data_IF_869305263922
#
_entry.id   IF_869305263922
#
_cell.length_a   1.000
_cell.length_b   1.000
_cell.length_c   1.000
_cell.angle_alpha   90.00
_cell.angle_beta   90.00
_cell.angle_gamma   90.00
#
_symmetry.space_group_name_H-M   'P 1'
#
loop_
_entity.id
_entity.type
_entity.pdbx_description
1 polymer ?
#
# COMPACT_ATOMS: atom_id res chain seq x y z
N UNK A 1 -14.04 9.99 20.39
CA UNK A 1 -13.88 8.32 20.23
C UNK A 1 -15.19 7.53 21.76
N UNK A 2 -16.01 6.64 21.42
CA UNK A 2 -17.11 6.53 22.70
C UNK A 2 -16.03 5.33 23.42
N UNK A 3 -16.05 6.22 24.78
CA UNK A 3 -15.73 5.51 25.69
C UNK A 3 -16.52 4.28 26.16
N UNK A 4 -15.50 3.03 26.37
CA UNK A 4 -16.38 1.78 26.56
C UNK A 4 -15.83 1.55 28.04
N UNK A 5 -16.56 1.29 29.32
CA UNK A 5 -15.84 0.50 30.42
C UNK A 5 -16.14 -1.08 30.00
N UNK A 6 -15.47 -0.86 30.54
CA UNK A 6 -14.47 -2.93 30.84
C UNK A 6 -16.34 -3.57 30.92
N UNK A 7 -16.38 -4.38 30.09
CA UNK A 7 -17.68 -5.03 29.83
C UNK A 7 -18.25 -6.28 31.31
N UNK A 8 -19.15 -6.47 31.77
CA UNK A 8 -19.85 -7.32 32.27
C UNK A 8 -18.79 -9.10 32.39
N UNK A 9 -18.09 -8.96 31.19
CA UNK A 9 -17.00 -10.53 30.87
C UNK A 9 -15.87 -10.55 31.32
N UNK A 10 -15.81 -9.03 31.49
CA UNK A 10 -14.09 -9.00 31.97
C UNK A 10 -13.00 -8.28 30.71
N UNK A 11 -12.13 -7.51 31.54
CA UNK A 11 -10.84 -7.44 30.70
C UNK A 11 -10.25 -8.59 29.19
N UNK A 12 -10.40 -9.09 30.03
CA UNK A 12 -9.63 -11.02 29.11
C UNK A 12 -10.64 -11.02 28.17
N UNK A 13 -11.91 -11.23 28.21
CA UNK A 13 -12.74 -11.50 26.74
C UNK A 13 -12.84 -10.24 25.93
N UNK A 14 -13.08 -8.71 26.66
CA UNK A 14 -12.92 -7.54 25.75
C UNK A 14 -11.60 -7.37 24.67
N UNK A 15 -10.13 -7.75 25.32
CA UNK A 15 -9.42 -8.40 24.63
C UNK A 15 -9.24 -8.74 24.04
N UNK A 16 -9.68 -9.57 23.85
CA UNK A 16 -9.00 -11.12 22.82
C UNK A 16 -10.34 -10.58 21.42
N UNK A 17 -11.06 -9.97 21.85
CA UNK A 17 -12.06 -9.94 20.79
C UNK A 17 -11.66 -8.84 20.12
N UNK A 18 -11.35 -7.32 20.98
CA UNK A 18 -10.88 -5.95 20.30
C UNK A 18 -9.62 -6.37 19.78
N UNK A 19 -8.53 -7.17 20.18
CA UNK A 19 -7.29 -7.23 19.57
C UNK A 19 -7.48 -7.83 17.82
N UNK A 20 -8.85 -8.88 17.86
CA UNK A 20 -8.41 -9.15 16.38
C UNK A 20 -9.84 -9.07 15.57
N UNK A 21 -10.41 -7.52 16.04
CA UNK A 21 -11.36 -6.79 14.84
C UNK A 21 -10.67 -5.01 15.22
N UNK A 22 -10.18 -4.86 15.78
CA UNK A 22 -10.32 -3.38 15.86
C UNK A 22 -7.90 -2.97 15.63
N UNK A 23 -8.49 -1.99 14.91
CA UNK A 23 -6.45 -1.64 15.10
C UNK A 23 -5.66 -1.05 15.22
N UNK A 24 -6.56 -0.77 16.39
CA UNK A 24 -5.65 -0.07 17.83
C UNK A 24 -6.59 -0.24 19.19
N UNK A 25 -5.78 -0.44 20.23
CA UNK A 25 -6.38 -0.27 21.54
C UNK A 25 -6.02 0.70 22.56
N UNK A 26 -6.50 1.24 23.16
CA UNK A 26 -6.28 2.25 24.11
C UNK A 26 -6.87 1.81 25.65
N UNK A 27 -5.92 1.48 26.78
CA UNK A 27 -5.87 1.03 27.83
C UNK A 27 -5.73 2.07 28.92
N UNK A 28 -6.92 2.18 29.50
CA UNK A 28 -6.24 3.32 30.85
C UNK A 28 -6.10 2.52 32.01
N UNK A 29 -5.14 3.17 32.81
CA UNK A 29 -4.75 2.05 33.96
C UNK A 29 -3.05 1.42 34.00
N UNK A 30 -3.14 0.81 34.76
CA UNK A 30 -1.51 0.00 34.69
C UNK A 30 -0.57 -0.24 33.56
N UNK A 31 0.27 -0.44 32.99
CA UNK A 31 0.30 -1.03 32.06
C UNK A 31 0.89 -2.40 31.93
N UNK A 32 1.72 -2.79 33.29
CA UNK A 32 1.40 -4.62 33.23
C UNK A 32 -0.33 -5.46 33.35
N UNK A 33 -1.13 -4.48 33.62
CA UNK A 33 -2.69 -5.30 32.75
C UNK A 33 -2.82 -5.37 31.64
N UNK A 34 -2.25 -3.80 31.13
CA UNK A 34 -2.38 -4.00 29.52
C UNK A 34 -1.87 -5.33 29.00
N UNK A 35 -0.10 -5.02 29.14
CA UNK A 35 0.46 -5.96 28.96
C UNK A 35 0.19 -7.73 28.93
N UNK A 36 -0.18 -7.83 30.20
CA UNK A 36 -0.31 -9.20 30.65
C UNK A 36 -2.15 -9.57 29.55
N UNK A 37 -2.88 -8.36 29.28
CA UNK A 37 -3.86 -8.99 28.51
C UNK A 37 -3.83 -9.20 27.18
N UNK A 38 -2.98 -8.05 26.59
CA UNK A 38 -2.43 -8.69 25.01
C UNK A 38 -1.43 -9.73 25.03
N UNK A 39 -0.82 -10.20 25.95
CA UNK A 39 0.31 -11.51 25.97
C UNK A 39 0.11 -12.70 24.63
N UNK A 40 -1.64 -13.43 25.65
CA UNK A 40 -1.80 -14.82 24.90
C UNK A 40 -2.09 -14.06 23.65
N UNK A 41 -2.55 -13.34 22.75
CA UNK A 41 -2.84 -12.48 21.21
C UNK A 41 -1.77 -12.08 20.31
N UNK A 42 -0.48 -11.89 21.34
CA UNK A 42 0.63 -11.37 20.42
C UNK A 42 1.71 -12.02 19.57
N UNK A 43 1.57 -11.81 18.11
CA UNK A 43 1.80 -12.92 17.07
C UNK A 43 3.28 -12.22 16.55
N UNK A 44 2.89 -11.09 15.33
CA UNK A 44 3.51 -10.55 14.22
C UNK A 44 3.41 -9.15 14.15
N UNK A 45 4.10 -7.83 14.42
CA UNK A 45 4.42 -6.44 14.30
C UNK A 45 3.42 -5.60 13.28
N UNK A 46 3.63 -6.96 12.49
CA UNK A 46 2.52 -6.30 11.04
C UNK A 46 1.69 -6.62 11.17
N UNK A 47 0.42 -7.61 12.09
CA UNK A 47 -0.61 -7.81 11.49
C UNK A 47 -1.08 -7.54 13.29
N UNK A 48 -0.51 -7.21 14.28
CA UNK A 48 -0.78 -7.15 15.42
C UNK A 48 -1.53 -5.26 15.32
N UNK A 49 -2.50 -5.40 16.29
CA UNK A 49 -3.18 -4.09 16.60
C UNK A 49 -1.81 -2.54 17.46
N UNK A 50 -2.01 -1.65 17.17
CA UNK A 50 -2.15 -0.37 17.56
C UNK A 50 -2.06 -0.90 19.65
N UNK A 51 -1.48 -0.74 20.32
CA UNK A 51 -1.67 -1.20 21.78
C UNK A 51 -0.52 0.32 22.11
N UNK A 52 -1.77 1.37 22.98
CA UNK A 52 -1.30 2.42 23.65
C UNK A 52 -2.10 2.04 25.13
N UNK A 53 -1.38 2.56 26.29
CA UNK A 53 -1.73 2.68 27.54
C UNK A 53 -1.71 4.11 28.22
N UNK A 54 -2.48 4.29 28.68
CA UNK A 54 -2.70 6.08 29.38
C UNK A 54 -2.38 5.54 31.17
N UNK A 55 -1.75 6.54 31.43
CA UNK A 55 -1.82 6.00 32.87
C UNK A 55 -3.21 6.67 33.91
N UNK A 56 -3.87 5.99 34.63
CA UNK A 56 -4.86 6.44 35.33
C UNK A 56 -4.95 8.06 35.57
N UNK A 57 -3.64 8.45 36.22
CA UNK A 57 -4.09 10.50 36.08
C UNK A 57 -3.92 11.40 34.73
N UNK A 58 -3.42 10.47 33.31
CA UNK A 58 -3.79 11.19 32.34
C UNK A 58 -2.32 11.63 32.25
N UNK A 59 -1.33 11.16 32.71
CA UNK A 59 0.22 12.42 32.63
C UNK A 59 0.92 11.56 31.26
N UNK A 60 1.15 10.11 31.77
CA UNK A 60 1.70 9.89 30.49
C UNK A 60 0.82 8.73 29.56
N UNK A 61 1.66 8.44 28.29
CA UNK A 61 0.54 7.67 27.32
C UNK A 61 2.02 7.04 26.67
N UNK A 62 1.92 5.92 26.91
CA UNK A 62 2.83 4.76 26.25
C UNK A 62 2.10 4.11 25.51
N UNK A 63 3.07 3.55 24.02
CA UNK A 63 3.09 2.79 23.01
C UNK A 63 3.31 1.56 23.82
N UNK A 64 2.66 0.13 23.53
CA UNK A 64 3.15 -0.84 24.69
C UNK A 64 3.48 -2.05 23.36
N UNK A 65 2.73 -2.24 22.00
CA UNK A 65 2.75 -2.73 20.89
C UNK A 65 2.48 -2.53 19.96
N UNK A 66 3.02 -2.75 18.53
CA UNK A 66 3.35 -2.22 17.23
C UNK A 66 3.09 -0.32 17.05
N UNK A 67 4.60 -0.05 17.86
CA UNK A 67 4.79 1.06 17.79
C UNK A 67 5.08 2.09 16.73
N UNK A 68 5.64 1.11 15.24
CA UNK A 68 6.31 1.93 14.27
C UNK A 68 5.02 1.96 13.18
N UNK A 69 4.62 0.13 12.63
CA UNK A 69 4.07 -0.60 11.85
C UNK A 69 2.45 -0.51 11.97
N UNK A 70 2.86 -0.91 13.15
CA UNK A 70 0.99 -0.60 13.84
C UNK A 70 0.54 0.66 13.96
N UNK A 71 1.57 1.89 14.33
CA UNK A 71 0.89 2.98 14.54
C UNK A 71 1.30 3.36 16.09
N UNK A 72 1.49 2.42 16.94
CA UNK A 72 0.82 2.87 18.27
C UNK A 72 1.89 4.44 19.00
N UNK A 73 3.08 4.48 18.17
CA UNK A 73 3.59 5.74 18.56
C UNK A 73 2.93 6.97 18.10
N UNK A 74 2.63 6.54 16.63
CA UNK A 74 1.52 8.22 16.28
C UNK A 74 0.42 8.11 17.08
N UNK A 75 -0.23 6.83 17.41
CA UNK A 75 -1.43 7.34 18.14
C UNK A 75 -1.27 7.81 19.43
N UNK A 76 0.35 7.15 20.00
CA UNK A 76 0.17 8.12 21.84
C UNK A 76 0.54 9.48 21.50
N UNK A 77 1.46 9.77 20.17
CA UNK A 77 1.82 11.42 20.09
C UNK A 77 0.21 12.23 19.93
N UNK A 78 -0.99 11.28 19.45
CA UNK A 78 -2.04 12.37 19.22
C UNK A 78 -2.72 11.88 20.64
N UNK A 79 -3.24 10.84 21.03
CA UNK A 79 -3.83 11.14 22.50
C UNK A 79 -2.82 11.89 23.72
N UNK A 80 -1.68 11.82 23.52
CA UNK A 80 -0.97 13.24 24.57
C UNK A 80 -1.14 14.16 24.21
N UNK A 81 -1.54 14.72 23.35
CA UNK A 81 -1.48 16.05 22.48
C UNK A 81 -2.78 16.57 23.18
N UNK A 82 -4.04 15.35 22.49
CA UNK A 82 -5.50 15.82 22.87
C UNK A 82 -5.93 15.84 24.15
N UNK A 83 -4.91 15.01 25.49
CA UNK A 83 -5.10 15.25 26.75
C UNK A 83 -3.87 16.13 28.02
N UNK A 84 -3.38 17.02 26.67
CA UNK A 84 -1.96 17.20 27.75
C UNK A 84 -1.00 16.75 28.35
N UNK A 85 -0.72 15.25 27.80
CA UNK A 85 0.20 14.48 28.39
C UNK A 85 1.55 14.25 27.92
N UNK A 86 2.26 13.31 28.27
CA UNK A 86 3.25 13.37 27.74
C UNK A 86 3.54 12.27 26.90
N UNK A 87 3.78 11.76 25.73
CA UNK A 87 3.87 10.70 25.05
C UNK A 87 5.74 9.82 25.24
N UNK A 88 5.28 8.74 25.71
CA UNK A 88 6.68 7.88 26.64
C UNK A 88 7.07 6.54 25.22
N UNK A 89 7.85 7.45 24.30
CA UNK A 89 8.13 6.84 22.97
C UNK A 89 9.57 5.94 23.14
N UNK A 90 9.68 5.30 23.10
CA UNK A 90 10.83 4.37 23.45
C UNK A 90 11.36 3.85 21.93
N UNK A 91 11.43 3.51 20.96
CA UNK A 91 11.41 3.53 19.95
C UNK A 91 12.59 3.32 19.69
N UNK A 92 13.79 3.76 19.13
CA UNK A 92 15.05 3.86 19.08
C UNK A 92 15.32 5.05 17.56
N UNK A 93 14.42 4.28 16.12
CA UNK A 93 14.48 5.36 15.41
C UNK A 93 13.64 6.21 15.09
N UNK A 94 12.61 6.32 16.47
CA UNK A 94 11.40 7.32 16.74
C UNK A 94 12.06 8.77 17.43
N UNK A 95 13.04 7.73 18.77
CA UNK A 95 14.19 8.69 19.21
C UNK A 95 15.10 9.60 18.76
N UNK A 96 15.73 8.72 18.09
CA UNK A 96 16.59 9.66 16.84
C UNK A 96 16.10 10.15 15.85
N UNK A 97 14.66 9.95 15.46
CA UNK A 97 14.00 10.65 14.21
C UNK A 97 15.03 10.48 13.10
N UNK A 98 15.57 9.60 12.84
CA UNK A 98 15.87 8.74 12.39
C UNK A 98 15.10 8.05 11.22
N UNK A 99 15.36 7.81 9.69
CA UNK A 99 14.66 7.59 8.90
C UNK A 99 14.54 5.57 8.74
N UNK A 100 13.16 4.84 8.92
CA UNK A 100 12.56 3.61 9.09
C UNK A 100 11.64 3.28 7.90
N UNK A 101 12.53 2.29 7.29
CA UNK A 101 12.18 1.27 5.99
C UNK A 101 10.51 0.85 6.33
N UNK A 102 10.59 0.68 7.34
CA UNK A 102 8.88 -0.01 7.60
C UNK A 102 7.93 0.86 7.70
N UNK A 103 8.14 2.22 8.48
CA UNK A 103 7.06 3.08 8.67
C UNK A 103 7.12 3.90 7.22
N UNK A 104 8.14 4.26 6.49
CA UNK A 104 8.09 5.00 5.19
C UNK A 104 6.93 3.91 4.40
N UNK A 105 7.75 2.46 4.34
CA UNK A 105 6.67 1.51 3.22
C UNK A 105 4.97 1.31 3.45
N UNK A 106 4.86 1.80 5.07
CA UNK A 106 3.49 1.52 5.20
C UNK A 106 2.75 3.54 4.81
N UNK A 107 3.30 3.93 5.30
CA UNK A 107 2.80 5.55 5.10
C UNK A 107 2.55 5.83 3.37
N UNK A 108 3.41 5.09 2.83
CA UNK A 108 3.58 5.58 1.37
C UNK A 108 2.46 3.84 0.64
N UNK A 109 1.92 3.09 1.36
CA UNK A 109 1.67 1.89 1.35
C UNK A 109 2.19 1.21 0.19
N UNK A 110 3.51 0.89 0.13
CA UNK A 110 4.38 0.36 -0.48
C UNK A 110 4.70 -1.15 0.67
N UNK A 111 4.79 -2.68 -0.39
CA UNK A 111 5.19 -3.84 0.03
C UNK A 111 6.58 -3.68 -0.24
N UNK A 112 6.91 -4.19 0.81
CA UNK A 112 8.42 -4.55 1.73
C UNK A 112 8.86 -6.36 0.99
N UNK A 113 9.48 -6.03 -0.09
CA UNK A 113 9.91 -7.47 -0.65
C UNK A 113 10.59 -8.28 0.68
N UNK A 114 11.88 -8.31 1.35
CA UNK A 114 12.13 -8.60 2.11
C UNK A 114 12.32 -8.10 3.28
N UNK A 115 12.06 -8.42 4.50
CA UNK A 115 11.89 -8.16 5.93
C UNK A 115 13.18 -8.11 6.65
N UNK A 116 13.85 -9.17 6.37
CA UNK A 116 15.23 -9.29 6.95
C UNK A 116 15.81 -7.96 6.54
N UNK A 117 16.26 -7.87 5.09
CA UNK A 117 16.96 -6.40 4.49
C UNK A 117 16.58 -5.64 4.78
N UNK A 118 15.33 -5.33 5.25
CA UNK A 118 14.82 -3.88 5.89
C UNK A 118 15.25 -3.89 7.41
N UNK A 119 15.09 -4.91 8.19
CA UNK A 119 15.81 -4.67 9.24
C UNK A 119 17.40 -4.23 9.40
N UNK A 120 18.46 -4.34 8.38
CA UNK A 120 19.36 -4.41 8.36
C UNK A 120 19.77 -3.02 7.98
N UNK A 121 18.92 -2.53 7.04
CA UNK A 121 18.75 -0.98 6.38
C UNK A 121 18.75 -0.21 7.67
N UNK A 122 17.86 -0.23 8.62
CA UNK A 122 17.73 0.48 9.42
C UNK A 122 18.39 0.75 10.29
N UNK A 123 19.42 -0.72 10.50
CA UNK A 123 20.27 -1.01 11.35
C UNK A 123 21.39 -0.41 10.92
N UNK A 124 22.05 -0.10 9.83
CA UNK A 124 23.18 0.35 9.24
C UNK A 124 22.19 2.38 9.50
N UNK A 125 21.69 2.79 8.76
CA UNK A 125 20.89 3.97 9.19
C UNK A 125 21.28 4.25 10.64
N UNK A 126 20.69 3.80 11.05
CA UNK A 126 20.77 4.14 13.26
C UNK A 126 22.24 4.16 13.21
N UNK A 127 23.11 3.40 12.82
CA UNK A 127 24.34 3.13 12.92
C UNK A 127 25.56 4.61 12.35
N UNK A 128 24.71 5.37 11.56
CA UNK A 128 25.53 5.70 10.39
C UNK A 128 26.24 5.95 9.35
N UNK A 129 25.67 4.28 9.06
CA UNK A 129 26.32 4.18 7.72
C UNK A 129 25.72 4.41 6.19
N UNK A 130 25.80 4.58 5.55
CA UNK A 130 25.47 5.08 4.15
C UNK A 130 24.58 4.30 3.27
N UNK A 131 23.19 4.36 3.06
CA UNK A 131 22.24 3.69 2.24
C UNK A 131 21.96 4.45 0.89
N UNK A 132 22.30 3.12 0.14
CA UNK A 132 21.65 4.31 -1.58
C UNK A 132 20.50 4.10 -1.66
N UNK A 133 19.65 4.67 -2.51
CA UNK A 133 18.21 4.71 -2.38
C UNK A 133 17.96 5.11 -4.11
N UNK A 134 17.35 4.33 -4.65
CA UNK A 134 16.67 4.71 -6.11
C UNK A 134 15.42 4.11 -6.51
N UNK A 135 14.89 5.34 -7.50
CA UNK A 135 13.30 5.00 -7.58
C UNK A 135 13.54 5.36 -9.34
N UNK A 136 12.23 4.77 -9.54
CA UNK A 136 12.08 4.12 -11.09
C UNK A 136 10.68 5.64 -11.76
N UNK A 137 10.45 6.38 -10.08
CA UNK A 137 9.33 7.29 -10.27
C UNK A 137 9.93 8.56 -9.80
N UNK A 138 11.24 9.08 -10.17
CA UNK A 138 11.94 9.71 -9.30
C UNK A 138 11.78 10.13 -7.73
N UNK A 139 12.16 11.45 -7.38
CA UNK A 139 12.03 12.10 -5.96
C UNK A 139 11.07 12.81 -5.61
N UNK A 140 10.74 13.94 -6.64
CA UNK A 140 9.51 15.15 -6.74
C UNK A 140 8.68 14.80 -5.76
N UNK A 141 8.49 13.70 -4.92
CA UNK A 141 7.60 13.40 -3.76
C UNK A 141 8.44 13.85 -2.41
N UNK A 142 9.45 13.44 -2.65
CA UNK A 142 10.42 13.67 -1.04
C UNK A 142 10.35 15.62 -1.03
N UNK A 143 10.02 16.15 0.03
CA UNK A 143 10.27 17.63 0.12
C UNK A 143 11.55 17.69 0.79
N UNK A 144 12.37 16.46 0.99
CA UNK A 144 14.10 16.08 1.47
C UNK A 144 14.13 14.81 1.53
N UNK A 145 15.21 14.13 0.94
CA UNK A 145 15.87 12.73 1.10
C UNK A 145 16.58 13.05 2.51
N UNK A 146 15.76 12.02 3.22
CA UNK A 146 16.07 11.42 4.63
C UNK A 146 17.15 11.05 5.07
N UNK A 147 18.24 11.92 6.21
CA UNK A 147 19.18 12.24 6.58
C UNK A 147 19.50 10.10 6.73
N UNK A 148 20.68 10.02 5.99
CA UNK A 148 21.41 8.76 5.55
C UNK A 148 20.99 7.87 4.68
N UNK A 149 20.42 8.13 3.79
CA UNK A 149 19.92 7.65 2.11
C UNK A 149 20.71 8.83 1.28
N UNK A 150 21.08 8.46 0.15
CA UNK A 150 21.76 8.79 -0.83
C UNK A 150 21.01 8.61 -2.05
N UNK A 151 20.88 9.55 -2.98
CA UNK A 151 20.15 9.45 -4.09
C UNK A 151 21.34 8.82 -5.12
N UNK A 152 20.59 8.12 -5.94
CA UNK A 152 21.25 7.74 -6.97
C UNK A 152 22.75 6.92 -6.96
N UNK A 153 22.93 6.59 -5.34
CA UNK A 153 24.59 6.60 -5.28
C UNK A 153 24.36 4.52 -4.77
N UNK A 154 25.12 4.09 -5.43
CA UNK A 154 25.71 2.56 -4.79
C UNK A 154 26.15 2.55 -3.59
N UNK A 155 25.62 1.87 -2.31
CA UNK A 155 26.26 1.48 -1.09
C UNK A 155 26.52 0.21 -1.02
N UNK A 156 26.62 -0.02 0.55
CA UNK A 156 26.52 -1.65 0.84
C UNK A 156 25.40 -2.26 0.93
N UNK A 157 24.10 -1.33 1.16
CA UNK A 157 22.70 -1.71 1.10
C UNK A 157 21.67 -0.31 0.46
N UNK A 158 20.77 -0.72 -0.29
CA UNK A 158 20.36 -0.04 -1.00
C UNK A 158 18.66 -0.49 -1.26
N UNK A 159 17.87 1.04 -1.32
CA UNK A 159 16.63 1.20 -1.23
C UNK A 159 16.56 1.17 -2.87
N UNK A 160 15.50 0.65 -3.16
CA UNK A 160 14.81 1.02 -4.69
C UNK A 160 13.39 0.74 -4.72
N UNK A 161 13.02 1.73 -4.64
CA UNK A 161 11.22 1.99 -5.23
C UNK A 161 10.80 2.07 -6.33
N UNK A 162 10.24 0.65 -6.95
CA UNK A 162 10.13 -0.17 -8.14
C UNK A 162 8.72 -0.29 -8.14
N UNK A 163 8.26 -1.03 -9.35
CA UNK A 163 6.91 -1.55 -9.88
C UNK A 163 8.07 -2.68 -10.36
N UNK A 164 9.26 -2.82 -10.83
CA UNK A 164 10.05 -4.07 -11.25
C UNK A 164 9.88 -4.86 -10.72
N UNK A 165 9.60 -5.88 -11.02
CA UNK A 165 10.06 -7.81 -10.98
C UNK A 165 11.41 -8.15 -11.19
N UNK A 166 12.38 -7.43 -12.02
CA UNK A 166 13.87 -8.05 -12.43
C UNK A 166 14.60 -7.11 -11.33
N UNK A 167 15.59 -7.73 -11.65
CA UNK A 167 16.75 -7.12 -10.80
C UNK A 167 17.43 -5.76 -11.15
N UNK A 168 18.07 -4.75 -10.51
CA UNK A 168 18.41 -3.93 -10.41
C UNK A 168 19.46 -4.02 -11.01
N UNK A 169 20.07 -3.65 -12.32
CA UNK A 169 21.49 -3.64 -12.89
C UNK A 169 22.29 -3.00 -11.95
N UNK A 170 23.49 -4.04 -12.06
CA UNK A 170 24.76 -3.43 -11.01
C UNK A 170 24.80 -3.48 -9.93
N UNK A 171 23.97 -4.42 -9.22
CA UNK A 171 23.40 -4.19 -7.89
C UNK A 171 22.92 -5.34 -7.47
N UNK A 172 24.21 -6.32 -6.31
CA UNK A 172 23.62 -7.88 -6.48
C UNK A 172 22.01 -7.88 -5.30
N UNK A 173 21.02 -8.53 -5.77
CA UNK A 173 20.07 -8.80 -5.24
C UNK A 173 19.81 -8.88 -3.81
N UNK A 174 20.83 -9.44 -2.95
CA UNK A 174 20.92 -9.38 -1.37
C UNK A 174 21.21 -7.80 -0.84
N UNK A 175 21.73 -6.98 -1.13
CA UNK A 175 22.07 -5.82 -1.45
C UNK A 175 21.11 -4.89 -1.96
N UNK A 176 20.14 -4.86 -2.32
CA UNK A 176 18.76 -4.32 -3.14
C UNK A 176 17.45 -4.54 -2.28
N UNK A 177 17.09 -4.09 -1.14
CA UNK A 177 15.49 -3.95 -1.17
C UNK A 177 14.68 -3.32 -1.85
N UNK A 178 13.46 -3.70 -2.38
CA UNK A 178 12.41 -3.53 -3.05
C UNK A 178 11.35 -3.17 -2.37
N UNK A 179 11.24 -1.48 -2.37
CA UNK A 179 10.24 -1.24 -2.06
C UNK A 179 8.71 -1.00 -3.36
N UNK A 180 8.25 -1.62 -3.10
CA UNK A 180 6.84 -1.97 -4.22
C UNK A 180 5.54 -1.58 -3.93
N UNK A 181 5.21 -0.30 -5.16
CA UNK A 181 4.14 0.99 -4.64
C UNK A 181 3.31 -0.54 -5.06
N UNK A 182 2.09 0.21 -4.89
CA UNK A 182 0.60 -0.47 -5.33
C UNK A 182 -0.06 0.66 -6.44
N UNK A 183 0.89 0.84 -7.70
CA UNK A 183 0.32 2.46 -8.03
C UNK A 183 -0.20 1.63 -9.65
N UNK A 184 -0.27 -0.01 -10.05
CA UNK A 184 -0.52 -0.07 -11.32
C UNK A 184 -2.23 -0.84 -11.19
N UNK A 185 -2.76 -0.10 -12.26
CA UNK A 185 -4.23 -0.93 -12.68
C UNK A 185 -4.18 -1.65 -13.83
N UNK A 186 -4.64 -2.66 -13.28
CA UNK A 186 -5.10 -3.86 -14.53
C UNK A 186 -6.45 -3.51 -15.56
N UNK A 187 -6.02 -3.69 -16.73
CA UNK A 187 -7.48 -3.47 -17.56
C UNK A 187 -7.47 -5.00 -18.12
N UNK A 188 -8.32 -5.63 -18.30
CA UNK A 188 -8.70 -7.19 -18.55
C UNK A 188 -10.23 -7.43 -18.96
N UNK A 189 -9.71 -8.10 -20.97
CA UNK A 189 -11.05 -8.08 -21.18
C UNK A 189 -10.99 -10.11 -21.58
N UNK A 190 -12.43 -10.99 -21.63
CA UNK A 190 -11.94 -11.96 -22.17
C UNK A 190 -13.25 -12.73 -22.20
N UNK A 191 -13.47 -13.55 -22.72
CA UNK A 191 -14.68 -14.14 -23.32
C UNK A 191 -15.47 -14.25 -22.13
N UNK A 192 -17.18 -14.25 -22.10
CA UNK A 192 -17.74 -15.13 -21.10
C UNK A 192 -17.84 -16.06 -20.78
N UNK A 193 -17.91 -16.95 -19.59
CA UNK A 193 -17.28 -17.78 -19.14
C UNK A 193 -16.02 -18.03 -18.66
N UNK A 194 -15.00 -17.25 -18.99
CA UNK A 194 -13.76 -17.60 -19.30
C UNK A 194 -13.54 -17.67 -17.68
N UNK A 195 -12.91 -19.27 -17.63
CA UNK A 195 -12.07 -19.33 -16.02
C UNK A 195 -10.82 -19.01 -15.65
N UNK A 196 -11.16 -18.66 -14.07
CA UNK A 196 -9.85 -17.76 -13.43
C UNK A 196 -8.41 -18.56 -13.55
N UNK A 197 -8.10 -19.54 -14.23
CA UNK A 197 -7.03 -19.75 -14.16
C UNK A 197 -6.32 -19.36 -15.75
N UNK A 198 -7.11 -19.29 -16.31
CA UNK A 198 -7.08 -18.57 -17.65
C UNK A 198 -6.38 -17.35 -17.52
N UNK A 199 -7.64 -16.42 -17.02
CA UNK A 199 -7.08 -14.66 -16.72
C UNK A 199 -6.07 -15.00 -15.92
N UNK A 200 -5.70 -15.69 -14.89
CA UNK A 200 -4.33 -15.46 -13.92
C UNK A 200 -3.06 -15.63 -15.04
N UNK A 201 -3.02 -16.79 -15.83
CA UNK A 201 -1.96 -17.20 -16.55
C UNK A 201 -1.86 -16.24 -17.44
N UNK A 202 -2.79 -15.73 -18.26
CA UNK A 202 -2.54 -14.44 -19.18
C UNK A 202 -1.88 -13.06 -18.32
N UNK A 203 -2.39 -12.76 -17.19
CA UNK A 203 -1.93 -11.43 -16.62
C UNK A 203 -0.22 -11.64 -15.79
N UNK A 204 -0.25 -12.70 -15.54
CA UNK A 204 1.19 -13.36 -14.70
C UNK A 204 1.79 -13.23 -16.16
N UNK A 205 1.61 -14.20 -17.18
CA UNK A 205 2.28 -13.95 -18.16
C UNK A 205 2.96 -12.52 -18.97
N UNK A 206 1.90 -11.88 -18.89
CA UNK A 206 1.86 -10.50 -19.33
C UNK A 206 2.86 -9.79 -18.42
N UNK A 207 2.79 -9.56 -17.14
CA UNK A 207 3.37 -9.00 -16.16
C UNK A 207 4.67 -9.99 -15.77
N UNK A 208 5.02 -10.83 -15.83
CA UNK A 208 6.33 -11.24 -16.20
C UNK A 208 7.41 -11.11 -17.88
N UNK A 209 6.82 -10.68 -19.09
CA UNK A 209 7.25 -10.53 -19.83
C UNK A 209 7.47 -9.32 -19.87
N UNK A 210 6.80 -7.61 -19.30
CA UNK A 210 7.13 -7.04 -19.54
C UNK A 210 7.82 -6.42 -18.22
N UNK A 211 8.36 -7.42 -16.99
CA UNK A 211 9.27 -7.63 -15.74
C UNK A 211 8.48 -6.69 -14.95
N UNK A 212 7.32 -6.45 -14.56
CA UNK A 212 6.29 -5.76 -13.26
C UNK A 212 6.28 -7.18 -12.60
N UNK A 213 6.65 -6.06 -11.07
CA UNK A 213 6.15 -7.61 -10.06
C UNK A 213 4.08 -7.71 -9.87
N UNK A 214 3.61 -8.31 -9.72
CA UNK A 214 2.30 -8.25 -9.88
C UNK A 214 1.84 -7.57 -8.33
N UNK A 215 2.43 -7.86 -6.95
CA UNK A 215 2.59 -6.63 -6.03
C UNK A 215 2.21 -5.29 -6.40
N UNK A 216 2.50 -4.68 -7.36
CA UNK A 216 2.51 -3.62 -7.37
C UNK A 216 0.76 -3.13 -7.96
N UNK A 217 -0.01 -4.05 -8.45
CA UNK A 217 -1.52 -3.87 -8.54
C UNK A 217 -2.06 -3.75 -7.72
N UNK A 218 -2.65 -2.42 -7.27
CA UNK A 218 -4.13 -1.90 -6.48
C UNK A 218 -5.32 -1.99 -7.08
N UNK A 219 -5.72 -2.35 -8.10
CA UNK A 219 -7.00 -2.38 -8.99
C UNK A 219 -7.45 -3.93 -10.26
N UNK A 220 -8.04 -4.37 -10.45
CA UNK A 220 -8.35 -5.18 -11.83
C UNK A 220 -9.73 -4.65 -11.90
N UNK A 221 -9.26 -4.22 -13.43
CA UNK A 221 -10.90 -3.72 -14.16
C UNK A 221 -11.09 -4.20 -15.38
N UNK A 222 -12.72 -3.61 -15.77
CA UNK A 222 -13.15 -4.26 -16.89
C UNK A 222 -14.28 -3.28 -17.59
N UNK A 223 -15.26 -3.72 -18.41
CA UNK A 223 -16.14 -2.72 -18.78
C UNK A 223 -17.78 -3.52 -18.39
N UNK A 224 -18.48 -3.05 -17.86
CA UNK A 224 -19.56 -3.26 -17.01
C UNK A 224 -20.24 -4.39 -17.78
N UNK A 225 -20.68 -4.73 -18.48
CA UNK A 225 -21.37 -6.15 -18.96
C UNK A 225 -20.47 -7.45 -18.69
N UNK A 226 -19.07 -6.80 -17.69
CA UNK A 226 -18.63 -8.35 -17.42
C UNK A 226 -18.15 -8.12 -15.69
N UNK A 227 -19.45 -7.11 -15.24
CA UNK A 227 -19.81 -6.78 -14.04
C UNK A 227 -20.31 -8.26 -12.76
N UNK A 228 -20.38 -9.28 -13.85
CA UNK A 228 -20.83 -10.58 -13.18
C UNK A 228 -20.06 -11.69 -13.46
N UNK A 229 -19.10 -11.31 -14.42
CA UNK A 229 -17.90 -12.40 -15.04
C UNK A 229 -16.94 -13.05 -13.41
N UNK A 230 -17.79 -14.58 -13.01
CA UNK A 230 -17.31 -14.52 -12.36
C UNK A 230 -15.47 -15.42 -12.24
N UNK A 231 -14.97 -15.22 -12.87
CA UNK A 231 -13.57 -15.71 -13.31
C UNK A 231 -12.69 -14.32 -13.09
N UNK A 232 -13.09 -12.75 -13.75
CA UNK A 232 -12.71 -11.64 -13.01
C UNK A 232 -12.89 -11.15 -11.83
N UNK A 233 -14.05 -11.48 -11.00
CA UNK A 233 -14.40 -11.47 -9.74
C UNK A 233 -13.55 -12.51 -8.81
N UNK A 234 -13.25 -13.78 -9.25
CA UNK A 234 -12.33 -14.58 -8.62
C UNK A 234 -10.82 -14.28 -8.51
N UNK A 235 -10.51 -13.56 -9.47
CA UNK A 235 -9.08 -13.00 -10.50
C UNK A 235 -8.43 -12.40 -9.39
N UNK A 236 -9.45 -10.99 -9.04
CA UNK A 236 -9.28 -9.56 -8.24
C UNK A 236 -9.49 -10.13 -6.78
N UNK A 237 -10.35 -11.02 -6.33
CA UNK A 237 -10.34 -11.97 -4.90
C UNK A 237 -9.02 -12.58 -4.55
N UNK A 238 -8.41 -13.45 -5.50
CA UNK A 238 -6.91 -13.86 -5.17
C UNK A 238 -5.69 -12.71 -5.11
N UNK A 239 -5.93 -11.95 -5.86
CA UNK A 239 -5.36 -10.17 -5.91
C UNK A 239 -5.42 -9.78 -4.66
N UNK A 240 -6.45 -9.73 -3.86
CA UNK A 240 -6.85 -9.00 -2.89
C UNK A 240 -7.12 -7.69 -3.10
N UNK A 241 -7.55 -7.02 -4.66
CA UNK A 241 -7.66 -6.28 -5.47
C UNK A 241 -9.21 -6.03 -5.35
N UNK A 242 -9.93 -4.62 -5.43
CA UNK A 242 -10.61 -4.06 -5.89
C UNK A 242 -11.09 -4.52 -7.79
N UNK A 243 -12.25 -4.95 -7.96
CA UNK A 243 -12.35 -5.42 -9.23
C UNK A 243 -13.36 -4.09 -9.60
N UNK A 244 -13.43 -3.48 -11.16
CA UNK A 244 -13.79 -2.21 -10.79
C UNK A 244 -14.75 -2.51 -12.25
N UNK A 245 -15.53 -1.68 -12.72
CA UNK A 245 -15.91 -1.97 -13.74
C UNK A 245 -16.66 -0.49 -14.66
N UNK A 246 -16.90 0.00 -15.71
CA UNK A 246 -16.64 1.03 -16.35
C UNK A 246 -17.72 1.02 -17.71
N UNK A 247 -18.54 1.68 -17.58
CA UNK A 247 -19.35 1.78 -19.00
C UNK A 247 -18.85 1.76 -20.42
N UNK A 248 -19.12 1.68 -21.50
CA UNK A 248 -18.62 2.15 -22.59
C UNK A 248 -18.46 3.64 -22.92
N UNK A 249 -19.23 4.35 -22.45
CA UNK A 249 -19.63 5.90 -22.15
C UNK A 249 -17.96 6.46 -21.72
N UNK A 250 -17.89 5.72 -20.54
CA UNK A 250 -16.61 6.09 -19.28
C UNK A 250 -15.43 5.57 -20.19
N UNK A 251 -15.38 4.46 -20.36
CA UNK A 251 -14.31 3.77 -21.32
C UNK A 251 -14.11 4.90 -22.68
N UNK A 252 -15.26 5.39 -23.29
CA UNK A 252 -14.75 5.90 -24.39
C UNK A 252 -14.43 7.31 -24.39
N UNK A 253 -14.17 7.83 -23.23
CA UNK A 253 -13.92 9.16 -22.30
C UNK A 253 -12.80 9.11 -21.85
N UNK A 254 -12.13 8.45 -22.45
CA UNK A 254 -10.36 7.79 -21.20
C UNK A 254 -10.11 9.15 -22.44
N UNK A 255 -8.78 9.16 -21.69
CA UNK A 255 -7.97 9.91 -22.79
C UNK A 255 -6.27 9.33 -23.04
N UNK A 256 -6.59 9.07 -24.30
CA UNK A 256 -5.04 8.78 -25.17
C UNK A 256 -5.37 7.99 -26.52
N UNK A 257 -4.55 7.71 -26.88
CA UNK A 257 -4.76 7.22 -28.41
C UNK A 257 -4.52 5.32 -28.15
N UNK A 258 -5.83 4.16 -28.59
CA UNK A 258 -5.44 3.03 -28.03
C UNK A 258 -6.12 2.47 -29.36
N UNK A 259 -5.35 1.41 -29.45
CA UNK A 259 -5.74 0.60 -30.36
C UNK A 259 -6.62 0.09 -30.71
N UNK A 260 -8.37 0.55 -31.58
CA UNK A 260 -9.23 0.35 -31.85
C UNK A 260 -9.25 -1.47 -32.61
N UNK A 261 -10.53 -2.22 -32.10
CA UNK A 261 -11.09 -2.98 -32.46
C UNK A 261 -12.52 -3.24 -32.96
N UNK A 262 -12.75 -3.57 -34.42
CA UNK A 262 -14.00 -3.38 -35.03
C UNK A 262 -15.19 -4.12 -34.40
N UNK A 263 -14.75 -5.74 -34.25
CA UNK A 263 -15.40 -6.38 -33.48
C UNK A 263 -15.68 -6.43 -32.06
N UNK A 264 -14.15 -5.79 -31.22
CA UNK A 264 -14.77 -5.53 -29.86
C UNK A 264 -15.96 -4.12 -29.79
N UNK A 265 -15.75 -3.36 -30.89
CA UNK A 265 -16.49 -1.99 -30.72
C UNK A 265 -18.50 -2.67 -30.98
N UNK A 266 -18.50 -3.03 -31.62
CA UNK A 266 -19.55 -4.29 -32.20
C UNK A 266 -20.47 -4.49 -31.13
N UNK A 267 -19.09 -5.81 -30.11
CA UNK A 267 -19.63 -5.86 -29.04
C UNK A 267 -20.10 -5.48 -27.52
N UNK A 268 -19.07 -4.69 -27.41
CA UNK A 268 -19.02 -3.51 -26.30
C UNK A 268 -19.15 -2.52 -26.39
N UNK A 269 -19.49 -1.58 -27.25
CA UNK A 269 -19.55 -0.35 -27.47
C UNK A 269 -18.82 0.89 -27.39
N UNK A 270 -17.00 0.17 -26.85
CA UNK A 270 -16.05 0.71 -26.93
C UNK A 270 -15.11 -0.28 -28.03
N UNK A 271 -14.04 0.30 -29.28
CA UNK A 271 -12.87 -0.72 -29.49
C UNK A 271 -11.83 -0.88 -28.67
N UNK A 272 -11.96 -0.64 -27.63
CA UNK A 272 -10.72 -1.41 -26.73
C UNK A 272 -10.88 -0.83 -25.28
N UNK A 273 -11.27 -2.21 -24.70
CA UNK A 273 -11.52 -2.80 -23.21
C UNK A 273 -10.62 -2.41 -22.67
N UNK A 274 -9.82 -3.43 -22.64
CA UNK A 274 -8.14 -3.71 -21.50
C UNK A 274 -7.56 -2.21 -21.46
N UNK A 275 -6.55 -1.21 -22.17
CA UNK A 275 -6.58 -0.36 -22.16
C UNK A 275 -7.29 0.75 -21.07
N UNK A 276 -8.43 1.28 -22.01
CA UNK A 276 -9.09 1.75 -21.40
C UNK A 276 -9.71 1.91 -20.20
N UNK A 277 -9.79 0.78 -19.96
CA UNK A 277 -10.15 0.32 -18.27
C UNK A 277 -9.15 0.74 -17.38
N UNK A 278 -7.67 -0.18 -17.65
CA UNK A 278 -6.86 0.25 -16.93
C UNK A 278 -6.67 1.50 -16.42
N UNK A 279 -6.56 2.29 -17.97
CA UNK A 279 -6.68 4.06 -17.57
C UNK A 279 -7.77 4.50 -16.55
N UNK A 280 -9.20 4.23 -16.78
CA UNK A 280 -9.99 4.36 -15.82
C UNK A 280 -9.67 4.68 -14.74
N UNK A 281 -9.41 3.21 -14.16
CA UNK A 281 -9.09 2.51 -12.94
C UNK A 281 -7.95 2.98 -12.31
N UNK A 282 -6.77 3.24 -13.14
CA UNK A 282 -5.98 4.17 -12.86
C UNK A 282 -6.09 5.77 -12.57
N UNK A 283 -7.05 6.36 -13.15
CA UNK A 283 -7.27 7.80 -12.28
C UNK A 283 -8.11 7.58 -11.44
N UNK A 284 -9.03 6.71 -11.07
CA UNK A 284 -9.56 6.44 -10.16
C UNK A 284 -8.77 6.77 -8.89
N UNK A 285 -7.69 5.78 -8.65
CA UNK A 285 -6.66 5.72 -7.61
C UNK A 285 -6.12 6.63 -7.14
N UNK A 286 -6.06 7.74 -7.66
CA UNK A 286 -5.18 9.07 -7.28
C UNK A 286 -5.82 10.20 -8.38
N UNK A 287 -6.79 11.32 -7.50
CA UNK A 287 -6.95 12.39 -8.50
C UNK A 287 -5.99 13.15 -9.36
N UNK A 288 -5.28 12.47 -9.93
CA UNK A 288 -3.98 12.63 -10.66
C UNK A 288 -4.08 12.74 -11.85
N UNK A 289 -3.45 14.00 -12.59
CA UNK A 289 -3.38 14.09 -14.01
C UNK A 289 -2.45 13.53 -15.11
N UNK A 290 -1.50 12.20 -14.52
CA UNK A 290 -1.02 11.30 -14.73
C UNK A 290 -0.68 10.25 -14.47
N UNK A 291 -1.51 9.62 -15.57
CA UNK A 291 -1.83 7.95 -15.57
C UNK A 291 -0.89 7.47 -17.07
N UNK A 292 -0.09 6.77 -17.14
CA UNK A 292 0.63 6.18 -18.15
C UNK A 292 0.34 4.48 -18.48
N UNK A 293 0.43 4.44 -19.49
CA UNK A 293 0.25 3.14 -19.81
C UNK A 293 1.84 2.00 -19.83
N UNK A 294 1.38 1.32 -18.97
CA UNK A 294 2.75 0.45 -18.47
C UNK A 294 2.99 -0.76 -19.33
N UNK A 295 1.67 -1.54 -19.93
CA UNK A 295 1.63 -2.65 -20.72
C UNK A 295 0.47 -2.03 -21.68
N UNK A 296 1.21 -2.23 -23.14
CA UNK A 296 -0.26 -1.98 -23.80
C UNK A 296 -0.87 -3.60 -23.87
N UNK A 297 -2.01 -3.47 -25.06
CA UNK A 297 -2.79 -4.21 -24.95
C UNK A 297 -2.00 -6.00 -25.45
N UNK A 298 -1.72 -6.41 -24.72
CA UNK A 298 -1.68 -7.99 -24.90
C UNK A 298 -2.73 -9.38 -24.91
N UNK A 299 -2.50 -10.22 -25.85
CA UNK A 299 -3.49 -11.17 -26.33
C UNK A 299 -2.92 -12.72 -25.50
N UNK A 300 -3.82 -13.26 -24.77
CA UNK A 300 -3.19 -14.60 -24.75
C UNK A 300 -4.83 -15.45 -24.36
N UNK A 301 -4.40 -16.61 -25.12
CA UNK A 301 -6.22 -17.80 -25.12
C UNK A 301 -7.46 -16.90 -25.02
N UNK A 302 -7.91 -15.77 -25.90
CA UNK A 302 -9.13 -15.70 -25.60
C UNK A 302 -8.91 -14.66 -24.48
N UNK A 303 -8.05 -13.75 -23.59
CA UNK A 303 -7.64 -13.08 -22.29
C UNK A 303 -7.43 -11.64 -23.20
N UNK A 304 -7.55 -10.52 -23.07
CA UNK A 304 -6.96 -9.04 -22.83
C UNK A 304 -6.47 -8.85 -21.92
N UNK A 305 -5.04 -8.10 -21.82
CA UNK A 305 -4.27 -7.50 -20.70
C UNK A 305 -3.59 -6.17 -20.66
N UNK A 306 -4.11 -5.31 -20.30
CA UNK A 306 -2.90 -3.91 -20.26
C UNK A 306 -3.00 -3.40 -18.84
N UNK A 307 -2.01 -2.89 -18.64
CA UNK A 307 -1.54 -2.23 -17.40
C UNK A 307 -1.53 -0.63 -17.71
N UNK A 308 -1.75 0.18 -16.74
CA UNK A 308 -1.89 1.26 -16.40
C UNK A 308 -0.98 1.40 -15.13
N UNK A 309 -0.53 2.66 -14.91
CA UNK A 309 0.10 3.21 -13.58
C UNK A 309 0.45 4.44 -13.29
N UNK A 310 0.10 5.62 -12.17
CA UNK A 310 0.02 6.55 -11.72
C UNK A 310 1.23 6.74 -11.26
N UNK A 311 1.64 8.27 -11.53
CA UNK A 311 3.09 8.60 -10.72
C UNK A 311 2.71 9.02 -9.15
N UNK A 312 4.08 7.92 -8.64
CA UNK A 312 4.17 8.34 -7.15
C UNK A 312 4.57 9.95 -6.97
N UNK A 313 3.42 10.75 -5.99
CA UNK A 313 4.27 11.99 -5.48
C UNK A 313 3.87 13.59 -5.50
N UNK A 314 2.77 12.89 -6.24
CA UNK A 314 2.09 14.73 -6.55
C UNK A 314 1.17 14.69 -5.82
N UNK A 315 0.47 13.52 -4.94
CA UNK A 315 -0.84 13.86 -4.26
C UNK A 315 -0.93 14.51 -2.94
N UNK A 316 -0.14 15.11 -2.56
CA UNK A 316 0.34 16.23 -1.21
C UNK A 316 -0.11 17.32 -1.11
N UNK A 317 -0.55 18.04 -2.24
CA UNK A 317 -0.63 20.00 -2.19
C UNK A 317 -2.06 20.36 -2.02
N UNK A 318 -3.13 19.71 -2.50
CA UNK A 318 -4.30 19.64 -2.19
C UNK A 318 -5.06 19.07 -0.93
N UNK A 319 -4.92 18.84 -0.09
CA UNK A 319 -5.46 18.37 1.25
C UNK A 319 -5.47 19.59 2.01
N UNK A 320 -4.98 19.92 2.27
CA UNK A 320 -4.47 21.09 3.37
C UNK A 320 -5.28 22.92 2.83
N UNK A 321 -5.55 22.41 1.48
CA UNK A 321 -5.93 23.84 1.19
C UNK A 321 -7.50 24.11 0.99
N UNK A 322 -8.47 23.31 1.35
CA UNK A 322 -9.52 22.76 1.24
C UNK A 322 -10.10 23.24 2.87
N UNK A 323 -9.32 22.98 3.95
CA UNK A 323 -9.86 23.13 4.82
C UNK A 323 -9.64 24.38 5.75
N UNK A 324 -8.77 25.15 4.71
CA UNK A 324 -8.22 26.61 5.33
C UNK A 324 -9.16 27.25 4.49
N UNK A 325 -10.00 27.07 3.37
CA UNK A 325 -11.23 28.10 2.75
C UNK A 325 -12.66 27.55 3.34
N UNK A 326 -12.53 26.86 4.40
CA UNK A 326 -14.20 26.58 4.99
C UNK A 326 -13.98 27.51 6.60
N UNK A 327 -12.60 28.16 6.76
CA UNK A 327 -12.91 28.31 8.20
C UNK A 327 -13.32 29.59 8.08
#
# INVERSE_FOLDING_TARGET
>A
MPYQAVPEGGLSEWTKEAFLRDDALIFVGACGIAVRSIAPYVRDKFQDPAVVCVDEAGQFVIPLLSGHVGGANRLAEMVASGIGAVPVVTTATDVEKKFAVDVFAKDHGFVITDRKLAKEISADILAGEPVGVFSDFGFSAWKKIPEGLFEDRICKRNLWITVSGKEKKGIPENRVLRLIPRCVALGIGCKRGTPVEKIRTAVESAMERNGIDLRSVFAAASIDIKKQEQGLIEFAKELQVPFLTFSSEELNGQPGDFPESEFVQKTTGTGNVCERSAVAACRLGVRASECRILIHKEAEDGVTVAAAYYMIGKSGENADREEKSRG
#
